data_IF_678261432616
#
_entry.id   IF_678261432616
#
_cell.length_a   1.000
_cell.length_b   1.000
_cell.length_c   1.000
_cell.angle_alpha   90.00
_cell.angle_beta   90.00
_cell.angle_gamma   90.00
#
_symmetry.space_group_name_H-M   'P 1'
#
loop_
_entity.id
_entity.type
_entity.pdbx_description
1 polymer ?
#
# COMPACT_ATOMS: atom_id res chain seq x y z
N UNK A 1 -38.68 2.24 12.96
CA UNK A 1 -37.51 1.91 12.05
C UNK A 1 -36.28 2.08 12.66
N UNK A 2 -35.38 1.43 13.07
CA UNK A 2 -34.24 1.84 13.28
C UNK A 2 -33.10 2.41 12.10
N UNK A 3 -32.48 3.27 12.17
CA UNK A 3 -31.70 4.04 10.82
C UNK A 3 -29.92 2.77 10.74
N UNK A 4 -30.12 2.03 10.11
CA UNK A 4 -29.18 1.09 10.06
C UNK A 4 -27.94 2.12 10.03
N UNK A 5 -27.63 3.28 9.23
CA UNK A 5 -26.70 4.09 9.13
C UNK A 5 -26.65 4.43 10.41
N UNK A 6 -27.21 4.55 11.46
CA UNK A 6 -27.11 5.54 12.46
C UNK A 6 -26.31 4.53 13.42
N UNK A 7 -27.12 2.83 13.61
CA UNK A 7 -26.72 1.69 14.47
C UNK A 7 -24.72 2.07 14.01
N UNK A 8 -24.76 1.43 12.69
CA UNK A 8 -23.32 1.14 11.95
C UNK A 8 -22.32 2.50 12.46
N UNK A 9 -22.23 3.66 12.89
CA UNK A 9 -21.89 4.56 13.13
C UNK A 9 -21.69 5.00 14.55
N UNK A 10 -22.53 4.39 15.67
CA UNK A 10 -23.08 4.32 16.60
C UNK A 10 -21.82 2.98 17.23
N UNK A 11 -21.64 1.95 16.41
CA UNK A 11 -21.10 0.40 16.51
C UNK A 11 -19.44 0.74 16.61
N UNK A 12 -19.42 2.04 15.23
CA UNK A 12 -17.74 1.47 14.86
C UNK A 12 -17.27 2.61 16.17
N UNK A 13 -17.85 3.60 16.00
CA UNK A 13 -17.79 4.79 17.69
C UNK A 13 -17.21 3.79 18.64
N UNK A 14 -18.67 3.47 19.51
CA UNK A 14 -18.19 2.13 20.61
C UNK A 14 -16.91 1.47 20.00
N UNK A 15 -16.33 0.76 19.00
CA UNK A 15 -14.91 -0.17 18.78
C UNK A 15 -13.90 1.19 18.87
N UNK A 16 -14.08 2.34 18.34
CA UNK A 16 -13.22 3.44 18.58
C UNK A 16 -12.48 3.63 19.81
N UNK A 17 -13.96 3.42 20.76
CA UNK A 17 -13.99 4.04 22.30
C UNK A 17 -13.09 2.53 22.95
N UNK A 18 -12.95 1.80 22.21
CA UNK A 18 -12.85 0.17 22.92
C UNK A 18 -14.43 -0.24 23.97
N UNK A 19 -15.24 0.22 23.70
CA UNK A 19 -16.41 0.01 24.68
C UNK A 19 -17.19 -1.83 23.60
N UNK A 20 -16.11 -2.36 23.58
CA UNK A 20 -16.10 -3.97 22.85
C UNK A 20 -17.63 -4.46 23.17
N UNK A 21 -17.97 -4.85 24.12
CA UNK A 21 -19.94 -5.42 23.89
C UNK A 21 -20.90 -4.14 23.96
N UNK A 22 -20.66 -2.80 24.29
CA UNK A 22 -21.09 -2.08 23.17
C UNK A 22 -21.59 -2.05 21.68
N UNK A 23 -20.08 -1.79 21.06
CA UNK A 23 -19.85 -2.74 19.76
C UNK A 23 -20.59 -3.85 19.68
N UNK A 24 -20.71 -5.29 20.20
CA UNK A 24 -21.64 -5.73 20.38
C UNK A 24 -22.54 -6.02 20.22
N UNK A 25 -23.28 -4.79 21.02
CA UNK A 25 -24.73 -5.46 21.40
C UNK A 25 -25.49 -4.62 19.79
N UNK A 26 -24.31 -3.64 19.46
CA UNK A 26 -25.39 -2.43 18.66
C UNK A 26 -25.05 -3.18 17.01
N UNK A 27 -23.62 -3.52 17.13
CA UNK A 27 -23.91 -4.87 15.70
C UNK A 27 -24.75 -5.87 15.59
N UNK A 28 -24.68 -6.09 17.23
CA UNK A 28 -26.23 -8.02 16.70
C UNK A 28 -27.63 -6.65 16.27
N UNK A 29 -27.66 -5.76 17.04
CA UNK A 29 -28.93 -5.33 16.82
C UNK A 29 -29.33 -5.06 15.04
N UNK A 30 -28.18 -4.52 14.35
CA UNK A 30 -28.07 -4.28 12.96
C UNK A 30 -28.31 -5.90 12.43
N UNK A 31 -27.91 -6.89 13.07
CA UNK A 31 -27.95 -8.49 12.32
C UNK A 31 -29.65 -8.67 12.77
N UNK A 32 -30.15 -8.72 13.24
CA UNK A 32 -31.25 -8.76 13.72
C UNK A 32 -32.80 -8.25 12.66
N UNK A 33 -32.14 -7.34 12.45
CA UNK A 33 -32.90 -6.31 11.45
C UNK A 33 -32.44 -6.57 10.11
N UNK A 34 -31.45 -6.69 9.63
CA UNK A 34 -30.16 -7.43 8.55
C UNK A 34 -29.24 -8.76 8.83
N UNK A 35 -29.82 -10.06 8.77
CA UNK A 35 -28.99 -11.11 9.14
C UNK A 35 -27.60 -10.79 8.17
N UNK A 36 -27.88 -10.74 6.72
CA UNK A 36 -26.85 -11.10 5.71
C UNK A 36 -25.67 -9.87 5.92
N UNK A 37 -25.35 -9.16 6.83
CA UNK A 37 -24.61 -8.24 7.23
C UNK A 37 -23.33 -8.59 7.40
N UNK A 38 -22.69 -9.24 6.39
CA UNK A 38 -21.19 -9.06 6.05
C UNK A 38 -20.18 -8.04 7.16
N UNK A 39 -20.67 -6.79 6.87
CA UNK A 39 -20.19 -5.57 7.87
C UNK A 39 -20.40 -6.31 9.34
N UNK A 40 -21.36 -6.13 9.53
CA UNK A 40 -21.42 -6.35 11.30
C UNK A 40 -21.15 -7.64 12.05
N UNK A 41 -21.53 -9.03 11.02
CA UNK A 41 -20.97 -10.06 11.40
C UNK A 41 -19.12 -9.94 11.57
N UNK A 42 -18.60 -9.01 10.51
CA UNK A 42 -16.99 -9.02 10.84
C UNK A 42 -16.80 -8.05 11.81
N UNK A 43 -17.61 -6.99 12.45
CA UNK A 43 -17.46 -6.45 13.43
C UNK A 43 -17.65 -6.88 14.77
N UNK A 44 -18.53 -7.53 15.07
CA UNK A 44 -19.02 -8.69 15.82
C UNK A 44 -17.54 -9.35 16.18
N UNK A 45 -17.17 -9.91 14.92
CA UNK A 45 -15.86 -11.31 15.23
C UNK A 45 -14.89 -10.47 16.21
N UNK A 46 -14.70 -9.40 15.33
CA UNK A 46 -13.63 -8.30 16.11
C UNK A 46 -13.67 -7.68 17.56
N UNK A 47 -14.73 -7.35 17.95
CA UNK A 47 -15.28 -6.83 19.17
C UNK A 47 -15.01 -8.28 20.06
N UNK A 48 -15.41 -9.47 19.40
CA UNK A 48 -15.18 -10.63 20.55
C UNK A 48 -13.53 -11.14 20.41
N UNK A 49 -12.91 -10.39 19.50
CA UNK A 49 -11.27 -11.06 19.51
C UNK A 49 -10.93 -10.08 20.88
N UNK A 50 -11.14 -8.68 20.74
CA UNK A 50 -10.60 -8.02 21.70
C UNK A 50 -11.04 -8.10 22.88
N UNK A 51 -11.92 -8.92 23.23
CA UNK A 51 -12.58 -9.42 24.29
C UNK A 51 -11.94 -10.55 24.82
N UNK A 52 -10.95 -11.25 24.10
CA UNK A 52 -10.12 -12.36 24.56
C UNK A 52 -11.30 -13.85 24.03
N UNK A 53 -12.57 -13.35 23.40
CA UNK A 53 -13.96 -14.20 23.13
C UNK A 53 -13.32 -15.19 21.92
N UNK A 54 -12.06 -15.66 21.56
CA UNK A 54 -11.76 -16.29 20.44
C UNK A 54 -12.77 -17.13 20.02
N UNK A 55 -13.50 -18.16 20.52
CA UNK A 55 -14.37 -18.81 19.80
C UNK A 55 -15.96 -18.12 19.52
N UNK A 56 -15.93 -17.27 20.01
CA UNK A 56 -17.12 -16.29 19.05
C UNK A 56 -16.69 -15.64 18.25
N UNK A 57 -15.71 -14.87 18.19
CA UNK A 57 -15.07 -14.63 17.25
C UNK A 57 -14.77 -15.28 15.91
N UNK A 58 -14.74 -16.49 16.03
CA UNK A 58 -14.46 -17.68 14.89
C UNK A 58 -15.73 -18.00 14.73
N UNK A 59 -16.68 -18.01 15.30
CA UNK A 59 -17.78 -18.67 14.80
C UNK A 59 -18.55 -17.47 13.83
N UNK A 60 -18.54 -16.14 14.45
CA UNK A 60 -18.78 -14.77 13.78
C UNK A 60 -18.14 -14.86 12.14
N UNK A 61 -16.77 -14.85 12.42
CA UNK A 61 -16.32 -15.02 10.66
C UNK A 61 -16.08 -15.70 9.68
N UNK A 62 -16.84 -16.90 10.58
CA UNK A 62 -17.30 -17.85 9.40
C UNK A 62 -18.38 -17.93 9.12
N UNK A 63 -19.40 -17.85 9.68
CA UNK A 63 -20.99 -17.09 9.23
C UNK A 63 -21.12 -16.00 8.01
N UNK A 64 -19.71 -14.96 8.17
CA UNK A 64 -19.56 -14.44 6.85
C UNK A 64 -18.95 -14.53 5.56
N UNK A 65 -18.25 -15.51 6.08
CA UNK A 65 -17.37 -16.78 5.32
C UNK A 65 -18.61 -17.65 4.43
N UNK A 66 -19.82 -18.22 4.92
CA UNK A 66 -20.79 -18.38 4.32
C UNK A 66 -21.01 -18.20 3.89
N UNK A 67 -21.66 -16.56 4.10
CA UNK A 67 -22.78 -15.71 3.56
C UNK A 67 -21.66 -15.10 2.17
N UNK A 68 -20.22 -14.88 2.19
CA UNK A 68 -19.60 -14.24 1.39
C UNK A 68 -18.04 -14.96 1.34
N UNK A 69 -17.70 -16.15 0.84
CA UNK A 69 -16.38 -16.67 0.77
C UNK A 69 -15.36 -15.82 0.27
N UNK A 70 -15.26 -14.81 -0.19
CA UNK A 70 -14.67 -14.12 -1.05
C UNK A 70 -14.24 -13.08 -0.09
N UNK A 71 -14.87 -13.12 1.04
CA UNK A 71 -14.37 -11.82 2.45
C UNK A 71 -12.97 -12.16 2.95
N UNK A 72 -12.24 -11.03 2.23
CA UNK A 72 -10.74 -11.17 2.48
C UNK A 72 -10.58 -10.63 4.12
N UNK A 73 -11.53 -9.76 4.68
CA UNK A 73 -11.42 -9.66 6.42
C UNK A 73 -11.66 -10.48 7.07
N UNK A 74 -12.68 -11.76 6.82
CA UNK A 74 -12.88 -12.84 7.55
C UNK A 74 -11.94 -13.79 7.35
N UNK A 75 -11.57 -14.28 6.27
CA UNK A 75 -10.09 -14.78 6.09
C UNK A 75 -8.83 -15.02 6.89
N UNK A 76 -8.79 -13.35 6.67
CA UNK A 76 -7.46 -12.77 7.44
C UNK A 76 -7.58 -13.38 9.04
N UNK A 77 -9.06 -12.81 9.41
CA UNK A 77 -9.28 -13.16 11.11
C UNK A 77 -9.43 -14.50 11.41
N UNK A 78 -9.64 -15.42 10.34
CA UNK A 78 -9.96 -16.79 11.06
C UNK A 78 -7.89 -17.25 10.47
N UNK A 79 -7.52 -17.24 9.95
CA UNK A 79 -6.24 -17.22 9.94
C UNK A 79 -5.45 -16.62 10.86
N UNK A 80 -5.46 -16.03 10.74
CA UNK A 80 -4.79 -15.13 12.48
C UNK A 80 -5.27 -15.57 13.71
N UNK A 81 -6.42 -16.17 13.56
CA UNK A 81 -7.14 -17.04 15.34
C UNK A 81 -6.55 -18.43 15.00
N UNK A 82 -6.31 -18.95 13.93
CA UNK A 82 -5.59 -20.58 13.40
C UNK A 82 -4.02 -20.59 14.23
N UNK A 83 -3.13 -20.02 13.42
CA UNK A 83 -2.08 -18.87 13.76
C UNK A 83 -1.71 -18.75 15.20
N UNK A 84 -2.35 -18.73 16.00
CA UNK A 84 -2.32 -18.79 17.29
C UNK A 84 -1.20 -17.61 17.59
N UNK A 85 -1.37 -16.58 16.55
CA UNK A 85 -0.73 -15.50 16.74
C UNK A 85 -1.35 -14.42 17.67
N UNK A 86 -0.89 -14.32 18.86
CA UNK A 86 -1.20 -13.48 19.96
C UNK A 86 -1.48 -11.75 19.53
N UNK A 87 -2.61 -11.00 19.89
CA UNK A 87 -2.64 -9.63 20.53
C UNK A 87 -1.91 -9.26 19.93
N UNK A 88 -1.89 -8.77 18.40
CA UNK A 88 -1.93 -7.49 18.04
C UNK A 88 -2.25 -7.51 16.57
N UNK A 89 -3.82 -7.42 16.76
CA UNK A 89 -4.57 -6.66 16.12
C UNK A 89 -4.67 -5.30 16.22
N UNK A 90 -4.37 -4.41 14.77
CA UNK A 90 -4.62 -2.49 14.77
C UNK A 90 -5.68 -2.35 15.36
N UNK A 91 -5.42 -1.53 16.48
CA UNK A 91 -6.40 -0.95 17.25
C UNK A 91 -7.04 -0.59 15.95
N UNK A 92 -8.89 -0.51 16.96
CA UNK A 92 -9.64 0.38 16.41
C UNK A 92 -9.29 1.82 15.80
N UNK A 93 -8.17 2.39 16.61
CA UNK A 93 -7.32 3.81 15.88
C UNK A 93 -7.52 3.80 14.32
N UNK A 94 -8.37 3.40 13.56
CA UNK A 94 -8.25 4.52 12.67
C UNK A 94 -9.35 5.56 13.14
N UNK A 95 -8.36 6.32 13.62
CA UNK A 95 -8.12 8.05 13.74
C UNK A 95 -6.79 8.35 13.48
N UNK A 96 -5.99 7.43 12.61
CA UNK A 96 -4.51 8.21 12.46
C UNK A 96 -4.20 7.16 11.50
N UNK A 97 -5.49 6.35 10.68
CA UNK A 97 -4.50 5.53 9.86
C UNK A 97 -6.02 5.17 8.83
N UNK A 98 -6.64 6.75 7.93
CA UNK A 98 -7.39 6.47 6.86
C UNK A 98 -6.17 6.11 5.86
N UNK A 99 -6.66 4.78 5.37
CA UNK A 99 -6.20 4.85 3.66
C UNK A 99 -7.32 5.76 2.64
N UNK A 100 -6.73 7.41 2.97
CA UNK A 100 -8.06 8.14 2.08
C UNK A 100 -7.59 7.84 0.62
N UNK A 101 -8.63 6.93 -0.02
CA UNK A 101 -8.50 6.80 -1.41
C UNK A 101 -7.87 7.96 -2.24
N UNK A 102 -6.76 7.66 -2.73
CA UNK A 102 -6.00 8.24 -4.01
C UNK A 102 -5.44 9.89 -3.05
N UNK A 103 -5.13 9.48 -1.72
CA UNK A 103 -4.41 10.54 -0.84
C UNK A 103 -3.30 9.96 -0.17
N UNK A 104 -3.64 8.98 0.73
CA UNK A 104 -2.53 7.75 1.22
C UNK A 104 -2.23 6.30 0.83
N UNK A 105 -1.00 6.29 0.90
CA UNK A 105 -0.95 4.73 1.38
C UNK A 105 0.36 4.16 2.35
N UNK A 106 0.36 2.76 2.38
CA UNK A 106 1.57 2.18 3.11
C UNK A 106 2.08 1.35 2.10
N UNK A 107 3.48 1.47 1.86
CA UNK A 107 4.50 1.21 0.60
C UNK A 107 5.45 0.12 1.79
N UNK A 108 5.63 -0.66 1.14
CA UNK A 108 6.88 -1.51 1.86
C UNK A 108 7.89 -0.83 0.98
N UNK A 109 9.22 -0.74 1.47
CA UNK A 109 10.55 -0.50 1.33
C UNK A 109 11.13 -1.50 0.42
N UNK A 110 11.80 -0.92 -0.43
CA UNK A 110 12.97 -1.94 -0.95
C UNK A 110 14.25 -1.82 -0.89
N UNK A 111 15.21 -2.63 -1.03
CA UNK A 111 16.86 -2.20 -0.80
C UNK A 111 17.03 -1.64 0.39
N UNK A 112 17.09 -2.46 1.95
CA UNK A 112 16.68 -1.58 2.84
C UNK A 112 18.05 -1.23 3.65
N UNK A 113 18.48 -0.39 4.56
CA UNK A 113 19.40 -0.27 4.90
C UNK A 113 19.99 -1.94 5.62
N UNK A 114 21.13 -1.39 6.59
CA UNK A 114 22.10 -2.69 7.29
C UNK A 114 21.04 -2.96 8.55
N UNK A 115 20.92 -3.92 9.06
CA UNK A 115 20.40 -4.45 10.34
C UNK A 115 20.26 -3.39 11.64
N UNK A 116 21.84 -2.92 11.65
CA UNK A 116 21.72 -1.46 12.70
C UNK A 116 20.64 -0.32 12.52
N UNK A 117 20.69 0.18 11.54
CA UNK A 117 19.84 1.39 10.72
C UNK A 117 18.82 1.60 11.13
N UNK A 118 18.33 -0.20 10.77
CA UNK A 118 16.70 -0.78 11.08
C UNK A 118 16.61 -0.22 12.32
N UNK A 119 17.45 -1.07 13.26
CA UNK A 119 16.43 -1.15 14.47
C UNK A 119 16.56 0.00 15.48
N UNK A 120 17.34 0.69 15.38
CA UNK A 120 17.15 1.99 15.57
C UNK A 120 16.06 2.98 14.97
N UNK A 121 14.81 2.72 14.51
CA UNK A 121 14.10 3.55 13.74
C UNK A 121 12.67 2.95 14.53
N UNK A 122 12.14 4.08 14.48
CA UNK A 122 10.81 4.07 15.77
C UNK A 122 9.37 4.11 14.68
N UNK A 123 8.50 3.31 14.90
CA UNK A 123 7.20 3.32 14.85
C UNK A 123 7.04 5.06 14.65
N UNK A 124 6.27 5.78 13.52
CA UNK A 124 6.10 7.34 13.42
C UNK A 124 6.97 8.20 12.86
N UNK A 125 8.31 7.69 13.04
CA UNK A 125 9.48 8.71 13.02
C UNK A 125 9.28 9.27 11.31
N UNK A 126 9.51 10.64 11.69
CA UNK A 126 9.28 11.56 10.01
C UNK A 126 10.75 10.94 9.42
N UNK A 127 10.36 10.66 7.58
CA UNK A 127 11.29 10.05 6.83
C UNK A 127 11.07 11.54 5.64
N UNK A 128 12.57 11.54 5.34
CA UNK A 128 12.42 12.33 4.18
C UNK A 128 12.83 11.83 2.62
N UNK A 129 11.88 12.37 1.57
CA UNK A 129 12.50 11.92 0.10
C UNK A 129 13.04 12.55 -0.58
N UNK A 130 14.15 11.49 -0.63
CA UNK A 130 15.58 12.44 -1.57
C UNK A 130 15.55 11.73 -3.35
N UNK A 131 14.75 12.03 -3.95
CA UNK A 131 14.51 11.63 -5.60
C UNK A 131 16.31 11.43 -5.72
N UNK A 132 16.42 10.29 -6.87
CA UNK A 132 17.36 10.09 -7.29
C UNK A 132 16.81 10.01 -9.13
N UNK A 133 18.08 9.72 -10.11
CA UNK A 133 17.32 9.81 -11.29
C UNK A 133 16.41 8.07 -11.85
N UNK A 134 16.80 7.53 -10.62
CA UNK A 134 15.41 5.81 -11.01
C UNK A 134 14.34 5.61 -10.10
N UNK A 135 14.64 6.21 -8.90
CA UNK A 135 14.18 5.71 -7.64
C UNK A 135 13.66 6.92 -6.21
N UNK A 136 12.85 7.30 -5.81
CA UNK A 136 13.00 7.87 -4.59
C UNK A 136 13.72 7.06 -3.47
N UNK A 137 14.88 7.51 -2.49
CA UNK A 137 15.30 6.97 -1.46
C UNK A 137 14.23 7.57 -0.48
N UNK A 138 14.26 6.76 0.69
CA UNK A 138 13.85 7.21 2.09
C UNK A 138 15.15 7.15 2.89
N UNK A 139 15.08 8.42 3.50
CA UNK A 139 16.04 8.86 4.80
C UNK A 139 15.33 9.31 5.78
N UNK A 140 16.27 8.82 7.26
CA UNK A 140 15.48 9.75 8.57
C UNK A 140 16.45 9.62 9.31
N UNK A 141 16.58 11.33 9.95
CA UNK A 141 17.67 11.88 10.05
C UNK A 141 18.92 11.73 9.26
N UNK A 142 18.97 12.25 8.25
CA UNK A 142 19.57 12.18 6.94
C UNK A 142 20.61 10.44 6.62
N UNK A 143 19.91 9.83 7.56
CA UNK A 143 20.66 8.37 7.23
C UNK A 143 19.78 7.82 6.52
N UNK A 144 20.00 6.76 5.15
CA UNK A 144 19.18 5.92 4.22
C UNK A 144 18.74 4.63 5.07
N UNK A 145 17.59 4.29 4.71
CA UNK A 145 16.44 3.54 5.09
C UNK A 145 15.62 2.37 4.05
N UNK A 146 15.56 3.01 2.95
CA UNK A 146 15.11 2.24 1.95
C UNK A 146 14.82 3.23 0.69
N UNK A 147 14.47 2.18 -0.46
CA UNK A 147 13.97 3.07 -1.61
C UNK A 147 12.33 2.31 -1.46
N UNK A 148 11.17 3.25 -2.19
CA UNK A 148 10.23 3.01 -2.77
C UNK A 148 10.52 2.30 -3.88
N UNK A 149 9.56 1.78 -4.19
CA UNK A 149 9.40 0.86 -5.77
C UNK A 149 9.29 1.44 -6.43
N UNK A 150 10.06 0.92 -7.95
CA UNK A 150 10.08 2.11 -8.97
C UNK A 150 9.10 2.71 -9.82
N UNK A 151 7.90 1.26 -9.51
CA UNK A 151 6.42 2.32 -10.14
C UNK A 151 6.06 3.72 -9.57
N UNK A 152 6.14 3.45 -8.23
CA UNK A 152 5.63 4.48 -6.89
C UNK A 152 6.68 5.64 -6.99
N UNK A 153 7.46 5.05 -6.87
CA UNK A 153 8.87 6.32 -6.99
C UNK A 153 9.09 6.99 -8.98
N UNK A 154 8.59 6.34 -9.31
CA UNK A 154 8.41 7.47 -11.16
C UNK A 154 7.14 8.04 -11.08
N UNK A 155 6.13 8.06 -10.74
CA UNK A 155 5.14 8.44 -10.54
C UNK A 155 4.92 9.82 -9.51
N UNK A 156 5.44 9.53 -8.21
CA UNK A 156 5.79 10.40 -7.10
C UNK A 156 6.58 11.41 -7.39
N UNK A 157 8.19 11.35 -8.42
CA UNK A 157 8.81 12.41 -9.04
C UNK A 157 8.05 12.80 -9.87
N UNK A 158 6.95 12.61 -10.97
CA UNK A 158 6.34 13.60 -11.68
C UNK A 158 5.39 14.02 -11.10
N UNK A 159 4.55 14.27 -10.08
CA UNK A 159 3.85 14.51 -9.16
C UNK A 159 4.24 15.64 -8.46
N UNK A 160 5.24 15.18 -7.70
CA UNK A 160 6.00 16.25 -6.92
C UNK A 160 6.56 17.54 -8.05
N UNK A 161 7.02 17.28 -9.19
CA UNK A 161 8.28 17.86 -10.12
C UNK A 161 6.96 19.28 -10.64
N UNK A 162 5.39 18.58 -10.58
CA UNK A 162 4.25 19.48 -10.96
C UNK A 162 3.49 20.13 -9.80
N UNK A 163 4.03 19.56 -8.61
CA UNK A 163 3.82 20.77 -7.64
C UNK A 163 3.39 20.06 -6.51
N UNK A 164 2.69 18.94 -6.68
CA UNK A 164 2.32 18.08 -5.29
C UNK A 164 3.47 17.94 -4.30
N UNK A 165 2.99 18.15 -2.55
CA UNK A 165 3.78 17.84 -1.63
C UNK A 165 3.00 16.46 -0.55
N UNK A 166 4.15 15.63 -0.36
CA UNK A 166 4.09 14.68 0.66
C UNK A 166 4.75 14.84 1.93
N UNK A 167 3.94 14.02 2.97
CA UNK A 167 4.26 13.51 4.31
C UNK A 167 4.94 12.29 4.32
N UNK A 168 5.79 11.71 4.69
CA UNK A 168 6.02 10.60 4.85
C UNK A 168 6.80 9.89 6.72
N UNK A 169 6.28 9.02 6.81
CA UNK A 169 6.43 8.11 8.27
C UNK A 169 6.59 7.06 7.95
N UNK A 170 7.34 6.45 9.36
CA UNK A 170 7.80 5.44 9.75
C UNK A 170 6.45 4.39 9.70
N UNK A 171 6.06 2.92 9.40
CA UNK A 171 4.72 2.62 9.75
C UNK A 171 4.80 1.70 10.79
N UNK A 172 5.86 0.34 9.97
CA UNK A 172 6.08 -0.45 10.99
C UNK A 172 7.75 -0.75 10.24
N UNK A 173 8.61 -0.98 11.28
CA UNK A 173 10.23 -1.63 10.84
C UNK A 173 10.70 -2.91 11.67
N UNK A 174 11.17 -3.70 10.96
CA UNK A 174 11.89 -5.03 11.58
C UNK A 174 13.51 -5.15 11.10
N UNK A 175 14.07 -6.35 11.30
CA UNK A 175 15.59 -6.45 10.91
C UNK A 175 15.31 -6.49 9.35
N UNK A 176 14.41 -7.17 8.64
CA UNK A 176 13.90 -7.45 7.50
C UNK A 176 13.26 -7.03 6.37
N UNK A 177 12.03 -6.40 7.29
CA UNK A 177 10.91 -5.37 6.50
C UNK A 177 11.28 -3.94 7.06
N UNK A 178 10.61 -3.30 6.11
CA UNK A 178 10.69 -1.65 6.74
C UNK A 178 8.78 -0.73 5.65
N UNK A 179 7.92 -0.68 6.31
CA UNK A 179 6.79 0.12 5.51
C UNK A 179 6.52 1.79 6.13
N UNK A 180 6.55 2.49 5.25
CA UNK A 180 6.66 3.89 5.31
C UNK A 180 4.74 4.02 5.00
N UNK A 181 4.21 5.03 5.80
CA UNK A 181 3.07 5.60 5.47
C UNK A 181 3.14 6.88 4.86
N UNK A 182 2.89 7.49 3.75
CA UNK A 182 3.02 8.33 2.38
C UNK A 182 1.63 9.06 2.49
N UNK A 183 1.44 10.36 2.89
CA UNK A 183 0.25 10.82 2.56
C UNK A 183 0.67 12.49 2.23
N UNK A 184 -0.03 12.33 0.88
CA UNK A 184 -0.52 13.71 -0.23
C UNK A 184 -0.63 15.11 0.66
N UNK A 185 0.06 16.07 1.15
CA UNK A 185 -0.12 16.94 1.46
C UNK A 185 -0.44 18.20 1.33
N UNK A 186 -0.15 18.21 0.01
CA UNK A 186 -1.16 19.24 -1.03
C UNK A 186 -1.17 18.88 -2.33
N UNK A 187 -2.26 18.97 -3.37
CA UNK A 187 -2.03 18.48 -4.63
C UNK A 187 -2.35 19.88 -5.41
N UNK A 188 -1.46 20.32 -6.44
CA UNK A 188 -1.36 21.06 -7.01
C UNK A 188 -2.74 21.39 -8.02
N UNK A 189 -3.05 22.57 -8.81
CA UNK A 189 -4.47 23.07 -10.06
C UNK A 189 -3.61 21.88 -11.23
N UNK A 190 -2.33 21.71 -11.18
CA UNK A 190 -1.93 20.61 -12.95
C UNK A 190 -2.40 19.30 -12.75
N UNK A 191 -2.98 19.08 -11.28
CA UNK A 191 -2.74 17.77 -10.89
C UNK A 191 -4.17 17.26 -10.28
N UNK A 192 -4.94 18.46 -10.62
CA UNK A 192 -6.58 18.49 -9.46
C UNK A 192 -7.00 16.84 -9.78
N UNK A 193 -6.98 16.56 -11.16
CA UNK A 193 -8.03 15.31 -11.74
C UNK A 193 -7.06 13.74 -11.74
N UNK A 194 -5.73 14.19 -10.92
CA UNK A 194 -4.91 12.71 -10.78
C UNK A 194 -4.56 12.62 -9.79
N UNK A 195 -5.24 11.20 -9.05
CA UNK A 195 -4.82 11.24 -7.63
C UNK A 195 -3.19 10.57 -7.34
N UNK A 196 -2.67 11.08 -6.16
CA UNK A 196 -1.28 10.79 -6.26
C UNK A 196 -1.20 8.58 -6.05
N UNK A 197 -2.33 8.66 -5.65
CA UNK A 197 -1.91 6.79 -5.33
C UNK A 197 -3.60 6.25 -6.33
N UNK A 198 -3.31 5.20 -7.22
CA UNK A 198 -4.35 4.63 -7.76
C UNK A 198 -5.52 4.28 -6.99
N UNK A 199 -7.05 4.86 -7.53
CA UNK A 199 -8.03 3.70 -6.59
C UNK A 199 -8.18 2.60 -7.42
N UNK A 200 -7.92 1.36 -7.17
CA UNK A 200 -8.73 0.58 -8.17
C UNK A 200 -10.17 0.60 -8.08
N UNK A 201 -10.89 0.59 -8.92
CA UNK A 201 -11.81 1.00 -9.63
C UNK A 201 -12.25 1.65 -10.88
N UNK A 202 -11.52 2.38 -11.68
CA UNK A 202 -11.63 2.97 -12.98
C UNK A 202 -10.41 3.62 -12.97
N UNK A 203 -9.61 2.35 -13.82
CA UNK A 203 -8.58 2.97 -14.83
C UNK A 203 -8.74 3.84 -16.15
N UNK A 204 -9.04 5.18 -15.22
CA UNK A 204 -9.37 6.24 -16.50
C UNK A 204 -7.80 5.90 -17.07
N UNK A 205 -7.55 5.20 -18.16
CA UNK A 205 -6.13 5.18 -19.12
C UNK A 205 -6.07 6.61 -19.65
N UNK A 206 -5.54 7.09 -19.23
CA UNK A 206 -5.33 8.57 -19.86
C UNK A 206 -4.81 7.57 -21.57
N UNK A 207 -4.70 8.73 -22.58
CA UNK A 207 -4.47 8.24 -23.72
C UNK A 207 -2.86 8.42 -23.88
N UNK A 208 -2.41 8.84 -22.54
CA UNK A 208 -0.95 8.77 -22.65
C UNK A 208 -0.29 7.35 -22.54
N UNK A 209 -1.08 6.69 -22.13
CA UNK A 209 0.01 5.31 -21.83
C UNK A 209 0.30 4.69 -23.45
N UNK A 210 -0.60 5.07 -24.61
CA UNK A 210 -0.85 4.21 -25.29
C UNK A 210 1.20 4.43 -26.21
N UNK A 211 1.30 6.01 -25.92
CA UNK A 211 2.72 6.39 -27.00
C UNK A 211 3.64 5.76 -26.32
N UNK A 212 3.60 5.06 -25.33
CA UNK A 212 4.78 3.89 -24.11
C UNK A 212 4.96 2.79 -25.58
N UNK A 213 4.24 2.43 -25.66
CA UNK A 213 4.21 0.89 -26.42
C UNK A 213 4.65 1.18 -27.77
N UNK A 214 4.74 2.24 -28.38
CA UNK A 214 5.23 2.58 -29.80
C UNK A 214 6.63 2.52 -29.83
N UNK A 215 7.43 3.80 -29.00
CA UNK A 215 9.21 4.13 -28.76
C UNK A 215 9.92 2.78 -28.24
N UNK A 216 9.34 1.71 -27.62
CA UNK A 216 9.84 1.05 -27.13
C UNK A 216 10.60 -0.31 -28.19
N UNK A 217 9.59 -0.57 -29.02
CA UNK A 217 9.63 -1.15 -29.83
C UNK A 217 10.02 -0.70 -30.92
N UNK A 218 10.33 0.15 -31.59
CA UNK A 218 11.21 1.57 -32.66
C UNK A 218 12.31 1.19 -31.96
N UNK A 219 13.03 1.31 -30.87
CA UNK A 219 14.57 1.72 -30.10
C UNK A 219 15.10 -0.07 -30.25
N UNK A 220 14.34 -0.97 -30.16
CA UNK A 220 14.70 -2.54 -30.11
C UNK A 220 15.24 -2.91 -32.07
N UNK A 221 14.95 -1.98 -32.92
CA UNK A 221 15.24 -2.61 -34.42
C UNK A 221 16.23 -1.59 -35.19
N UNK A 222 17.13 -0.52 -34.76
CA UNK A 222 17.69 0.38 -34.81
C UNK A 222 18.58 0.08 -34.21
N UNK A 223 19.69 -1.13 -33.39
CA UNK A 223 20.39 -1.25 -32.74
C UNK A 223 21.64 -2.22 -33.46
N UNK A 224 21.75 -2.76 -34.63
CA UNK A 224 22.23 -3.80 -35.40
C UNK A 224 23.10 -3.52 -36.87
N UNK A 225 22.66 -2.41 -36.79
CA UNK A 225 23.26 -1.90 -38.60
C UNK A 225 23.85 -0.81 -38.39
N UNK A 226 25.47 -0.98 -37.91
CA UNK A 226 26.44 -0.19 -38.36
C UNK A 226 27.51 -0.88 -38.51
N UNK A 227 28.24 -0.99 -39.95
CA UNK A 227 29.19 -1.40 -40.27
C UNK A 227 30.20 -1.01 -39.78
N UNK A 228 31.51 -1.28 -39.18
CA UNK A 228 33.37 -1.08 -39.33
C UNK A 228 33.33 -0.92 -40.50
N UNK A 229 33.89 0.30 -40.61
CA UNK A 229 35.18 0.06 -41.86
C UNK A 229 36.25 -0.06 -41.56
N UNK A 230 36.57 -0.84 -42.96
CA UNK A 230 38.05 -0.75 -43.62
C UNK A 230 39.24 -0.15 -43.16
N UNK A 231 40.15 -1.42 -42.28
CA UNK A 231 41.64 -0.80 -42.18
C UNK A 231 42.09 -1.09 -43.99
N UNK A 232 43.23 -0.79 -44.18
CA UNK A 232 44.33 -0.45 -44.88
C UNK A 232 45.44 -1.47 -44.36
N UNK A 233 46.26 -2.37 -44.44
CA UNK A 233 47.40 -2.41 -44.42
C UNK A 233 48.18 -2.80 -45.93
N UNK A 234 48.68 -1.78 -45.98
CA UNK A 234 49.34 -1.82 -47.33
C UNK A 234 50.99 -2.24 -46.97
N UNK A 235 51.14 -3.24 -47.53
CA UNK A 235 52.84 -3.99 -47.45
C UNK A 235 52.80 -4.77 -48.91
N UNK A 236 53.96 -4.18 -49.44
CA UNK A 236 54.02 -5.10 -50.69
C UNK A 236 55.15 -6.05 -51.06
N UNK A 237 55.06 -7.08 -52.28
CA UNK A 237 56.35 -7.37 -52.55
C UNK A 237 57.09 -8.95 -52.25
N UNK A 238 56.71 -10.00 -53.08
CA UNK A 238 57.83 -10.59 -53.67
C UNK A 238 57.12 -11.78 -54.56
N UNK A 239 56.72 -11.53 -55.84
CA UNK A 239 57.78 -11.97 -56.71
C UNK A 239 57.94 -13.80 -56.71
N UNK A 240 57.65 -14.68 -57.80
CA UNK A 240 57.86 -15.41 -58.39
C UNK A 240 58.42 -16.49 -58.09
N UNK A 241 57.98 -18.37 -58.31
CA UNK A 241 57.82 -18.45 -59.78
C UNK A 241 56.89 -19.95 -59.44
#
# INVERSE_FOLDING_TARGET
MFNQSQLRKQAIEAAKNQDWEVAISVNKAILESDPINNGALNRVGVAYLQLGKKKQAKEYFAKSLELDPSDVLAQKNLQRLKANQTNNMPSFTTNHFIEEPGTTKTIELCRLAGKKTLSELSVGQACTFKPKNRFISIEVDGQYVGALPEDISFRLTKLMQSGNTYSCSIRSCSYASCTVHIRETHRSEKNSDTHSFPISGKAHRSDDDDERLIESAERNIRADDEETPIVKDDSGDDDVD
#
